data_IF_432704496272
#
_entry.id   IF_432704496272
#
_cell.length_a   1.000
_cell.length_b   1.000
_cell.length_c   1.000
_cell.angle_alpha   90.00
_cell.angle_beta   90.00
_cell.angle_gamma   90.00
#
_symmetry.space_group_name_H-M   'P 1'
#
loop_
_entity.id
_entity.type
_entity.pdbx_description
1 polymer ?
#
# COMPACT_ATOMS: atom_id res chain seq x y z
N UNK A 1 -13.00 2.25 5.15
CA UNK A 1 -13.62 1.04 5.70
C UNK A 1 -13.02 -0.41 6.10
N UNK A 2 -13.37 -1.06 4.61
CA UNK A 2 -12.39 -2.69 4.43
C UNK A 2 -10.86 -2.80 5.13
N UNK A 3 -10.10 -1.58 5.07
CA UNK A 3 -9.08 -2.20 4.98
C UNK A 3 -8.67 -2.14 6.71
N UNK A 4 -9.61 -0.83 7.53
CA UNK A 4 -9.44 -1.06 8.79
C UNK A 4 -9.92 -2.51 9.35
N UNK A 5 -11.03 -2.74 8.72
CA UNK A 5 -11.17 -4.62 9.75
C UNK A 5 -10.43 -5.62 9.93
N UNK A 6 -9.27 -5.48 8.56
CA UNK A 6 -9.00 -6.46 8.25
C UNK A 6 -7.71 -6.04 8.72
N UNK A 7 -7.14 -4.78 9.29
CA UNK A 7 -6.04 -4.59 10.03
C UNK A 7 -6.10 -5.20 11.32
N UNK A 8 -7.52 -4.83 12.12
CA UNK A 8 -8.01 -5.32 13.05
C UNK A 8 -8.18 -6.52 13.83
N UNK A 9 -8.63 -7.08 11.95
CA UNK A 9 -8.09 -8.57 12.56
C UNK A 9 -7.10 -9.10 12.65
N UNK A 10 -6.17 -8.58 12.00
CA UNK A 10 -4.68 -8.94 11.70
C UNK A 10 -4.07 -8.97 12.91
N UNK A 11 -4.30 -7.77 13.76
CA UNK A 11 -3.72 -7.46 14.64
C UNK A 11 -4.17 -8.30 16.27
N UNK A 12 -5.35 -8.78 15.98
CA UNK A 12 -5.87 -9.76 16.80
C UNK A 12 -5.21 -11.21 17.11
N UNK A 13 -4.98 -11.67 15.48
CA UNK A 13 -4.24 -12.68 14.88
C UNK A 13 -2.66 -12.75 15.80
N UNK A 14 -1.96 -11.34 15.71
CA UNK A 14 -0.81 -11.13 16.75
C UNK A 14 -1.32 -10.82 17.64
N UNK A 15 -1.79 -10.51 18.43
CA UNK A 15 -2.05 -10.86 19.99
C UNK A 15 -1.63 -11.79 20.47
N UNK A 16 -2.84 -12.93 19.88
CA UNK A 16 -2.72 -14.15 20.37
C UNK A 16 -1.82 -15.04 19.67
N UNK A 17 -0.77 -14.66 19.06
CA UNK A 17 0.21 -15.11 18.83
C UNK A 17 1.79 -14.68 19.98
N UNK A 18 0.83 -13.64 20.41
CA UNK A 18 2.14 -13.09 21.53
C UNK A 18 1.53 -13.58 22.83
N UNK A 19 0.35 -13.69 23.48
CA UNK A 19 -0.46 -13.90 24.20
C UNK A 19 0.38 -15.12 25.55
N UNK A 20 1.16 -16.76 24.96
CA UNK A 20 1.99 -17.27 25.70
C UNK A 20 3.28 -16.65 26.06
N UNK A 21 3.67 -15.03 25.79
CA UNK A 21 4.86 -14.51 25.92
C UNK A 21 4.69 -13.47 26.98
N UNK A 22 3.38 -12.84 26.70
CA UNK A 22 2.70 -11.83 27.82
C UNK A 22 2.45 -12.37 29.12
N UNK A 23 2.09 -13.72 29.32
CA UNK A 23 2.10 -14.21 30.87
C UNK A 23 3.22 -13.78 32.09
N UNK A 24 3.10 -13.36 32.88
CA UNK A 24 3.40 -12.94 33.88
C UNK A 24 4.24 -14.07 34.53
N UNK A 25 5.91 -13.39 35.10
CA UNK A 25 6.43 -14.85 36.06
C UNK A 25 7.22 -16.04 34.80
N UNK A 26 7.64 -15.06 33.90
CA UNK A 26 8.03 -15.90 32.84
C UNK A 26 9.74 -15.97 32.42
N UNK A 27 9.81 -17.48 32.71
CA UNK A 27 10.94 -17.37 33.16
C UNK A 27 12.15 -17.52 31.77
N UNK A 28 13.33 -16.87 31.46
CA UNK A 28 14.13 -16.88 29.70
C UNK A 28 14.22 -17.85 29.87
N UNK A 29 14.47 -19.32 30.34
CA UNK A 29 14.50 -20.22 29.61
C UNK A 29 13.25 -21.01 28.59
N UNK A 30 12.23 -20.65 29.33
CA UNK A 30 10.83 -21.09 28.87
C UNK A 30 10.54 -19.77 27.64
N UNK A 31 10.80 -18.78 27.98
CA UNK A 31 10.60 -17.49 27.14
C UNK A 31 10.92 -18.10 25.79
N UNK A 32 12.30 -18.58 25.59
CA UNK A 32 13.19 -18.91 24.16
C UNK A 32 12.84 -19.99 24.08
N UNK A 33 11.69 -21.10 24.48
CA UNK A 33 11.28 -22.38 24.07
C UNK A 33 10.31 -22.05 23.21
N UNK A 34 9.07 -20.99 23.96
CA UNK A 34 7.65 -20.23 23.51
C UNK A 34 7.98 -19.65 22.18
N UNK A 35 9.18 -19.00 22.04
CA UNK A 35 9.61 -18.30 21.03
C UNK A 35 9.53 -18.86 19.62
N UNK A 36 10.93 -20.28 20.18
CA UNK A 36 11.20 -21.28 18.95
C UNK A 36 10.02 -21.93 18.53
N UNK A 37 9.22 -22.19 19.87
CA UNK A 37 7.82 -23.14 18.94
C UNK A 37 6.96 -21.64 18.06
N UNK A 38 6.67 -20.79 18.48
CA UNK A 38 6.04 -20.26 17.54
C UNK A 38 6.73 -19.83 16.35
N UNK A 39 8.10 -19.52 16.17
CA UNK A 39 8.60 -19.11 15.21
C UNK A 39 8.09 -20.58 13.98
N UNK A 40 8.37 -21.74 14.76
CA UNK A 40 8.23 -22.88 13.71
C UNK A 40 6.62 -23.26 13.34
N UNK A 41 5.71 -23.06 14.33
CA UNK A 41 4.56 -22.71 13.87
C UNK A 41 4.14 -21.99 12.96
N UNK A 42 4.48 -21.46 12.95
CA UNK A 42 3.62 -20.01 11.53
C UNK A 42 4.61 -19.41 10.99
N UNK A 43 6.13 -20.17 11.16
CA UNK A 43 6.91 -19.49 9.59
C UNK A 43 7.68 -18.78 10.29
N UNK A 44 7.46 -17.97 11.21
CA UNK A 44 8.10 -16.66 11.53
C UNK A 44 9.34 -16.21 11.93
N UNK A 45 10.06 -15.31 11.37
CA UNK A 45 11.52 -15.27 12.25
C UNK A 45 11.26 -14.84 13.67
N UNK A 46 12.22 -14.58 14.94
CA UNK A 46 12.26 -14.59 16.07
C UNK A 46 12.51 -13.00 16.02
N UNK A 47 13.25 -12.43 15.24
CA UNK A 47 13.00 -10.88 14.98
C UNK A 47 11.86 -10.17 14.85
N UNK A 48 10.54 -11.11 14.03
CA UNK A 48 9.20 -10.57 13.77
C UNK A 48 8.49 -10.28 15.45
N UNK A 49 9.09 -11.56 15.85
CA UNK A 49 8.27 -11.91 16.84
C UNK A 49 9.02 -10.55 18.18
N UNK A 50 10.04 -10.43 18.69
CA UNK A 50 10.87 -9.49 18.89
C UNK A 50 10.28 -8.04 18.72
N UNK A 51 9.95 -7.68 17.50
CA UNK A 51 9.68 -6.49 16.86
C UNK A 51 8.22 -6.30 17.29
N UNK A 52 7.15 -6.94 17.41
CA UNK A 52 6.03 -7.47 17.41
C UNK A 52 5.49 -6.96 19.32
N UNK A 53 6.49 -7.90 20.23
CA UNK A 53 6.23 -7.72 21.40
C UNK A 53 7.08 -6.11 21.66
N UNK A 54 7.86 -5.55 20.97
CA UNK A 54 8.13 -4.25 21.65
C UNK A 54 7.43 -3.18 21.36
N UNK A 55 6.72 -3.65 20.09
CA UNK A 55 5.84 -2.67 19.14
C UNK A 55 4.38 -2.28 20.77
N UNK A 56 4.25 -4.01 20.65
CA UNK A 56 2.53 -4.17 21.82
C UNK A 56 2.87 -3.71 23.50
N UNK A 57 4.50 -3.55 23.39
CA UNK A 57 4.97 -2.86 24.91
C UNK A 57 4.86 -1.36 24.62
N UNK A 58 5.03 -0.29 23.62
CA UNK A 58 5.31 0.71 23.54
C UNK A 58 3.79 1.47 23.05
N UNK A 59 3.14 0.67 22.21
CA UNK A 59 1.60 1.34 21.43
C UNK A 59 0.43 0.35 21.97
N UNK A 60 0.58 -0.85 22.52
CA UNK A 60 -0.85 -1.77 22.58
C UNK A 60 -0.99 -2.26 21.59
N UNK A 61 -2.17 -2.06 21.38
CA UNK A 61 -3.27 -3.07 20.51
C UNK A 61 -3.15 -2.65 18.46
N UNK A 62 -2.92 -1.12 18.99
CA UNK A 62 -2.72 0.10 17.89
C UNK A 62 -1.43 -0.60 17.49
N UNK A 63 -0.28 -0.71 18.18
CA UNK A 63 1.05 -1.04 17.32
C UNK A 63 0.85 -2.04 16.92
N UNK A 64 0.78 -2.88 16.86
CA UNK A 64 0.11 -4.83 16.46
C UNK A 64 -0.34 -4.37 14.78
N UNK A 65 -1.76 -3.29 14.49
CA UNK A 65 -2.23 -3.34 13.68
C UNK A 65 -1.02 -3.11 12.91
N UNK A 66 -1.14 -3.84 10.92
CA UNK A 66 -0.64 -3.24 10.03
C UNK A 66 -1.03 -2.10 9.47
N UNK A 67 0.50 -1.17 10.33
CA UNK A 67 0.23 0.22 9.68
C UNK A 67 0.44 -0.24 7.71
N UNK A 68 -1.11 -0.41 7.67
CA UNK A 68 -1.48 -0.24 6.01
C UNK A 68 -0.77 0.65 5.47
N UNK A 69 0.37 -0.71 4.72
CA UNK A 69 0.87 0.18 3.09
C UNK A 69 0.37 1.65 3.22
N UNK A 70 0.97 2.63 3.60
CA UNK A 70 0.14 4.13 3.52
C UNK A 70 -0.12 4.42 2.12
N UNK A 71 -1.33 4.49 1.92
CA UNK A 71 -1.60 5.74 0.97
C UNK A 71 -0.72 6.45 0.87
N UNK A 72 0.03 6.48 0.54
CA UNK A 72 0.96 6.61 -0.48
C UNK A 72 -0.21 6.64 -1.53
N UNK A 73 -0.81 7.53 -1.80
CA UNK A 73 -1.71 7.66 -3.12
C UNK A 73 -0.26 7.70 -3.60
N UNK A 74 -0.40 6.83 -5.03
CA UNK A 74 0.62 6.38 -5.66
C UNK A 74 1.33 8.05 -6.34
N UNK A 75 1.86 8.83 -5.40
CA UNK A 75 1.78 10.40 -6.11
C UNK A 75 2.04 9.95 -7.66
N UNK A 76 0.60 11.04 -7.79
CA UNK A 76 -0.43 11.31 -8.69
C UNK A 76 1.15 11.26 -9.92
N UNK A 77 1.07 9.91 -10.39
CA UNK A 77 2.14 9.86 -11.79
C UNK A 77 1.88 11.42 -12.87
N UNK A 78 0.87 11.50 -13.22
CA UNK A 78 -0.14 12.19 -13.82
C UNK A 78 -0.88 13.67 -12.83
N UNK A 79 -0.31 15.01 -12.67
CA UNK A 79 -0.92 15.80 -11.90
C UNK A 79 -2.37 16.14 -12.49
N UNK A 80 -3.52 15.73 -11.36
CA UNK A 80 -4.87 16.01 -11.75
C UNK A 80 -5.00 17.36 -12.43
N UNK A 81 -3.98 18.27 -12.81
CA UNK A 81 -4.44 19.20 -14.26
C UNK A 81 -3.80 18.47 -15.65
N UNK A 82 -3.11 17.85 -15.12
CA UNK A 82 -2.74 16.82 -16.63
C UNK A 82 -3.45 16.14 -17.29
N UNK A 83 -3.63 15.92 -15.88
CA UNK A 83 -5.43 14.04 -16.76
C UNK A 83 -6.50 15.14 -17.15
N UNK A 84 -6.72 16.45 -16.25
CA UNK A 84 -7.86 17.04 -16.45
C UNK A 84 -7.58 17.29 -18.47
N UNK A 85 -6.57 18.47 -18.98
CA UNK A 85 -6.20 18.53 -19.87
C UNK A 85 -6.63 16.92 -21.37
N UNK A 86 -5.65 16.23 -20.50
CA UNK A 86 -5.91 14.69 -21.21
C UNK A 86 -7.05 14.44 -21.83
N UNK A 87 -8.12 14.59 -20.99
CA UNK A 87 -9.62 14.29 -21.19
C UNK A 87 -10.38 15.42 -22.01
N UNK A 88 -9.82 16.70 -21.64
CA UNK A 88 -10.27 17.43 -22.97
C UNK A 88 -9.76 17.41 -24.40
N UNK A 89 -8.43 16.82 -24.25
CA UNK A 89 -8.21 16.29 -25.97
C UNK A 89 -8.93 15.31 -26.31
N UNK A 90 -9.25 14.26 -25.03
CA UNK A 90 -9.85 12.87 -25.38
C UNK A 90 -11.19 13.32 -26.06
N UNK A 91 -11.84 14.58 -25.19
CA UNK A 91 -13.81 15.18 -25.62
C UNK A 91 -13.46 15.45 -26.90
N UNK A 92 -12.43 16.02 -27.38
CA UNK A 92 -12.76 16.74 -28.79
C UNK A 92 -13.12 16.56 -29.80
N UNK A 93 -12.09 14.87 -29.52
CA UNK A 93 -11.16 14.04 -30.75
C UNK A 93 -11.63 12.85 -30.25
N UNK A 94 -12.36 12.00 -29.76
CA UNK A 94 -12.95 10.55 -28.99
C UNK A 94 -11.82 9.61 -30.17
N UNK A 95 -11.46 9.96 -31.47
CA UNK A 95 -10.80 8.94 -32.04
C UNK A 95 -8.72 9.21 -31.69
N UNK A 96 -8.41 10.56 -31.16
CA UNK A 96 -6.83 10.30 -30.91
C UNK A 96 -6.76 9.61 -30.01
N UNK A 97 -5.19 9.17 -30.59
CA UNK A 97 -4.45 8.04 -29.69
C UNK A 97 -3.86 8.21 -27.84
N UNK A 98 -3.80 7.91 -27.39
CA UNK A 98 -3.25 8.46 -26.20
C UNK A 98 -1.42 8.52 -26.66
N UNK A 99 -0.96 8.27 -27.32
CA UNK A 99 0.42 8.48 -27.63
C UNK A 99 0.28 9.69 -28.44
N UNK A 100 -0.79 10.22 -29.29
CA UNK A 100 -0.76 12.02 -29.49
C UNK A 100 -1.24 12.59 -28.55
N UNK A 101 -2.00 12.10 -27.52
CA UNK A 101 -2.42 13.17 -26.34
C UNK A 101 -1.49 13.61 -25.65
N UNK A 102 -0.29 12.44 -25.78
CA UNK A 102 0.85 12.75 -24.65
C UNK A 102 1.85 13.67 -25.84
N UNK A 103 1.80 13.62 -26.49
CA UNK A 103 2.53 14.44 -27.66
C UNK A 103 1.84 15.53 -27.78
N UNK A 104 0.79 16.12 -27.35
CA UNK A 104 0.43 17.05 -27.52
C UNK A 104 0.52 17.89 -25.97
N UNK A 105 0.43 17.27 -25.45
CA UNK A 105 0.54 17.30 -23.69
C UNK A 105 2.25 17.96 -23.47
N UNK A 106 3.11 16.82 -24.22
CA UNK A 106 4.31 17.53 -24.41
C UNK A 106 4.73 18.90 -25.16
N UNK A 107 4.11 18.96 -26.17
CA UNK A 107 4.57 20.00 -26.78
C UNK A 107 4.03 21.46 -26.62
N UNK A 108 2.64 21.35 -25.62
CA UNK A 108 2.12 22.74 -24.84
C UNK A 108 2.46 22.55 -23.68
N UNK A 109 4.10 22.01 -23.45
CA UNK A 109 4.68 22.12 -22.42
C UNK A 109 4.32 21.65 -20.93
N UNK A 110 3.01 21.13 -21.30
CA UNK A 110 2.19 20.86 -19.84
C UNK A 110 2.49 19.41 -19.32
N UNK A 111 3.32 18.54 -20.20
CA UNK A 111 4.47 17.57 -19.53
C UNK A 111 5.95 17.75 -20.17
N UNK A 112 6.91 17.05 -19.38
CA UNK A 112 8.46 17.12 -20.48
C UNK A 112 7.84 15.67 -21.03
N UNK A 113 9.29 15.66 -21.54
CA UNK A 113 9.28 14.34 -22.61
C UNK A 113 9.68 13.33 -22.38
N UNK A 114 8.84 12.26 -22.04
CA UNK A 114 8.91 10.91 -21.60
C UNK A 114 8.68 10.96 -19.91
N UNK A 115 8.21 11.92 -19.51
CA UNK A 115 7.23 11.66 -18.03
C UNK A 115 6.38 11.89 -18.10
N UNK A 116 5.45 11.35 -19.00
CA UNK A 116 4.48 10.63 -18.55
C UNK A 116 4.01 9.58 -19.71
N UNK A 117 4.08 8.17 -19.14
CA UNK A 117 4.23 6.86 -19.65
C UNK A 117 2.71 6.93 -20.04
N UNK A 118 2.45 6.07 -21.37
CA UNK A 118 1.67 5.51 -22.29
C UNK A 118 0.28 4.70 -21.07
N UNK A 119 1.03 3.46 -20.59
CA UNK A 119 0.36 3.18 -20.39
C UNK A 119 -0.34 3.87 -18.69
N UNK A 120 0.52 4.77 -18.02
CA UNK A 120 -0.40 5.28 -16.91
C UNK A 120 -1.33 6.11 -17.47
N UNK A 121 -0.92 7.19 -18.84
CA UNK A 121 -2.24 7.90 -19.16
C UNK A 121 -3.47 7.31 -19.73
N UNK A 122 -3.18 6.06 -19.93
CA UNK A 122 -4.14 5.08 -20.52
C UNK A 122 -5.32 4.58 -19.49
N UNK A 123 -4.54 3.80 -18.38
CA UNK A 123 -5.06 3.54 -17.03
C UNK A 123 -5.99 4.58 -16.36
N UNK A 124 -5.52 6.05 -16.17
CA UNK A 124 -6.26 6.84 -15.43
C UNK A 124 -7.33 7.22 -16.47
N UNK A 125 -6.82 7.35 -17.78
CA UNK A 125 -8.49 7.49 -18.99
C UNK A 125 -9.30 6.46 -18.76
N UNK A 126 -9.01 5.27 -18.25
CA UNK A 126 -9.93 4.45 -18.05
C UNK A 126 -10.59 4.56 -17.48
N UNK A 127 -9.87 4.50 -15.93
CA UNK A 127 -10.57 4.87 -14.55
C UNK A 127 -11.72 6.08 -15.08
N UNK A 128 -12.00 7.04 -15.50
CA UNK A 128 -12.62 8.53 -15.90
C UNK A 128 -13.50 7.71 -16.80
N UNK A 129 -13.23 6.43 -17.66
CA UNK A 129 -14.11 6.41 -18.29
C UNK A 129 -14.02 6.83 -19.81
N UNK A 130 -13.00 7.22 -19.80
CA UNK A 130 -12.44 7.66 -21.34
C UNK A 130 -11.64 6.75 -22.39
N UNK A 131 -11.07 5.59 -21.86
CA UNK A 131 -10.56 4.81 -22.78
C UNK A 131 -10.71 4.23 -23.80
N UNK A 132 -10.61 3.89 -24.90
CA UNK A 132 -11.30 3.42 -26.05
C UNK A 132 -10.89 2.44 -25.91
N UNK A 133 -11.41 1.33 -26.06
CA UNK A 133 -11.21 -0.12 -25.98
C UNK A 133 -10.46 -0.76 -26.95
#
# INVERSE_FOLDING_TARGET
>A
MKDQKKAEEIAALRVQLLSPLLADGLDPAKARQIKTQICEQMGLSERTLRRYLAQYRKEGFEGLKPKGKGNKQKEDAITPQLLEQAILLRREVPTRSVAQIIQILEWEGLALPGQLKRSTLQEKLAERGYSTR
#
